data_IF_972795321786
#
_entry.id   IF_972795321786
#
_cell.length_a   1.000
_cell.length_b   1.000
_cell.length_c   1.000
_cell.angle_alpha   90.00
_cell.angle_beta   90.00
_cell.angle_gamma   90.00
#
_symmetry.space_group_name_H-M   'P 1'
#
loop_
_entity.id
_entity.type
_entity.pdbx_description
1 polymer ?
#
# COMPACT_ATOMS: atom_id res chain seq x y z
N UNK A 1 27.11 31.74 -25.15
CA UNK A 1 25.71 31.73 -26.38
C UNK A 1 25.73 30.25 -26.58
N UNK A 2 27.24 29.47 -27.01
CA UNK A 2 27.14 28.08 -27.82
C UNK A 2 26.50 27.37 -26.84
N UNK A 3 26.26 27.72 -25.15
CA UNK A 3 25.36 26.23 -25.04
C UNK A 3 24.31 26.11 -24.82
N UNK A 4 23.38 27.42 -25.54
CA UNK A 4 22.19 27.38 -25.37
C UNK A 4 21.76 27.13 -27.05
N UNK A 5 22.71 26.93 -27.97
CA UNK A 5 22.53 26.51 -29.19
C UNK A 5 22.73 24.70 -29.09
N UNK A 6 23.77 24.53 -28.53
CA UNK A 6 23.98 23.18 -28.14
C UNK A 6 22.56 22.70 -27.42
N UNK A 7 21.88 23.66 -26.91
CA UNK A 7 20.43 22.76 -26.01
C UNK A 7 19.75 23.19 -26.82
N UNK A 8 19.33 23.78 -27.95
CA UNK A 8 18.23 23.70 -28.56
C UNK A 8 18.26 22.47 -29.66
N UNK A 9 19.64 22.24 -29.88
CA UNK A 9 19.70 21.06 -31.08
C UNK A 9 19.39 19.78 -30.80
N UNK A 10 20.16 20.01 -29.06
CA UNK A 10 19.82 19.01 -28.32
C UNK A 10 18.25 18.68 -28.37
N UNK A 11 17.44 19.28 -27.55
CA UNK A 11 16.12 19.77 -27.17
C UNK A 11 15.42 19.14 -28.65
N UNK A 12 15.64 19.82 -29.97
CA UNK A 12 15.23 19.50 -31.35
C UNK A 12 15.65 17.82 -31.98
N UNK A 13 16.48 17.27 -31.59
CA UNK A 13 16.93 16.16 -32.01
C UNK A 13 16.35 15.20 -31.03
N UNK A 14 15.81 15.32 -29.66
CA UNK A 14 14.95 14.96 -28.58
C UNK A 14 13.73 14.83 -29.25
N UNK A 15 13.09 15.98 -30.06
CA UNK A 15 11.72 15.92 -30.36
C UNK A 15 11.83 15.63 -31.47
N UNK A 16 12.48 14.91 -32.68
CA UNK A 16 12.41 15.06 -33.53
C UNK A 16 12.49 13.24 -33.90
N UNK A 17 13.44 12.68 -32.62
CA UNK A 17 13.54 11.29 -32.43
C UNK A 17 13.61 10.40 -31.42
N UNK A 18 13.37 11.11 -30.40
CA UNK A 18 12.97 10.11 -28.93
C UNK A 18 11.77 10.13 -28.80
N UNK A 19 10.61 11.32 -29.29
CA UNK A 19 9.01 11.23 -29.45
C UNK A 19 8.84 10.06 -29.92
N UNK A 20 9.38 10.06 -31.36
CA UNK A 20 8.35 9.13 -32.38
C UNK A 20 9.08 7.52 -31.53
N UNK A 21 9.94 7.38 -31.29
CA UNK A 21 10.74 6.30 -30.94
C UNK A 21 9.84 5.98 -29.52
N UNK A 22 9.51 6.81 -28.73
CA UNK A 22 9.30 6.24 -27.09
C UNK A 22 7.64 5.88 -27.48
N UNK A 23 6.89 6.62 -28.92
CA UNK A 23 5.99 6.38 -28.85
C UNK A 23 5.70 4.89 -29.80
N UNK A 24 6.02 4.60 -30.54
CA UNK A 24 6.60 3.44 -31.34
C UNK A 24 6.58 2.18 -30.36
N UNK A 25 8.08 2.50 -29.30
CA UNK A 25 7.69 1.68 -28.31
C UNK A 25 6.57 1.19 -27.30
N UNK A 26 5.99 2.28 -26.67
CA UNK A 26 4.63 2.27 -26.31
C UNK A 26 3.29 1.23 -27.41
N UNK A 27 3.35 1.44 -29.07
CA UNK A 27 2.94 1.02 -29.35
C UNK A 27 3.16 -0.60 -29.61
N UNK A 28 4.61 -0.63 -29.61
CA UNK A 28 4.76 -2.42 -29.56
C UNK A 28 5.02 -3.08 -29.00
N UNK A 29 5.08 -2.56 -27.62
CA UNK A 29 5.31 -3.48 -26.13
C UNK A 29 4.03 -2.67 -24.93
N UNK A 30 2.92 -2.24 -25.66
CA UNK A 30 2.22 -1.94 -25.09
C UNK A 30 2.15 -0.72 -24.14
N UNK A 31 0.86 -0.31 -23.71
CA UNK A 31 1.07 0.81 -22.62
C UNK A 31 1.28 0.57 -21.10
N UNK A 32 2.40 1.33 -20.67
CA UNK A 32 2.62 1.01 -19.59
C UNK A 32 1.59 0.86 -18.15
N UNK A 33 0.52 1.29 -18.42
CA UNK A 33 -0.99 1.42 -17.90
C UNK A 33 -1.78 0.68 -17.94
N UNK A 34 -1.74 -0.53 -19.14
CA UNK A 34 -2.24 -1.91 -19.83
C UNK A 34 -1.46 -2.62 -19.67
N UNK A 35 -0.89 -3.19 -18.49
CA UNK A 35 -0.10 -4.28 -18.37
C UNK A 35 -0.80 -5.65 -19.01
N UNK A 36 0.74 -6.13 -20.24
CA UNK A 36 0.48 -7.10 -20.84
C UNK A 36 -0.13 -8.21 -20.59
N UNK A 37 -0.71 -8.25 -19.50
CA UNK A 37 -1.72 -9.69 -19.01
C UNK A 37 -2.83 -9.48 -18.36
N UNK A 38 -4.04 -9.36 -19.13
CA UNK A 38 -5.51 -9.95 -19.01
C UNK A 38 -6.21 -9.73 -17.59
N UNK A 39 -5.87 -8.76 -16.87
CA UNK A 39 -7.17 -8.67 -15.43
C UNK A 39 -6.25 -6.68 -15.39
N UNK A 40 -7.09 -6.12 -14.56
CA UNK A 40 -7.89 -4.69 -14.20
C UNK A 40 -6.74 -5.14 -12.70
N UNK A 41 -5.25 -5.53 -13.24
CA UNK A 41 -4.27 -5.42 -11.89
C UNK A 41 -4.13 -3.90 -11.04
N UNK A 42 -4.83 -3.70 -10.18
CA UNK A 42 -4.54 -2.69 -9.61
C UNK A 42 -3.26 -2.29 -8.86
N UNK A 43 -2.26 -1.20 -9.54
CA UNK A 43 -0.99 -1.11 -9.22
C UNK A 43 -0.70 -0.78 -7.99
N UNK A 44 0.14 -0.80 -7.19
CA UNK A 44 0.59 -1.25 -4.97
C UNK A 44 0.50 -0.02 -5.03
N UNK A 45 0.88 0.95 -5.72
CA UNK A 45 0.84 2.84 -5.65
C UNK A 45 -1.37 3.51 -4.79
N UNK A 46 -1.77 2.86 -5.74
CA UNK A 46 -3.07 2.79 -5.83
C UNK A 46 -3.72 1.98 -4.37
N UNK A 47 -3.20 1.10 -3.88
CA UNK A 47 -3.74 0.55 -3.00
C UNK A 47 -2.92 0.71 -1.68
N UNK A 48 -2.03 1.79 -1.70
CA UNK A 48 -1.67 2.52 -0.49
C UNK A 48 -2.27 3.64 -0.17
N UNK A 49 -2.52 4.33 -1.78
CA UNK A 49 -3.84 5.34 -1.71
C UNK A 49 -4.99 5.28 -1.01
N UNK A 50 -5.54 3.88 -1.34
CA UNK A 50 -6.87 3.55 -1.09
C UNK A 50 -6.57 3.06 0.80
N UNK A 51 -5.66 2.90 1.25
CA UNK A 51 -5.37 2.55 2.29
C UNK A 51 -5.38 3.89 3.19
N UNK A 52 -4.58 4.64 2.98
CA UNK A 52 -4.00 5.62 3.93
C UNK A 52 -5.55 6.96 3.56
N UNK A 53 -6.44 6.67 2.74
CA UNK A 53 -7.96 7.33 3.28
C UNK A 53 -9.13 6.64 3.67
N UNK A 54 -8.34 5.22 4.28
CA UNK A 54 -9.16 4.41 5.50
C UNK A 54 -9.26 4.54 6.79
N UNK A 55 -10.40 4.14 7.38
CA UNK A 55 -10.62 4.32 8.49
C UNK A 55 -9.26 4.00 9.22
N UNK A 56 -9.06 1.96 8.76
CA UNK A 56 -8.28 1.02 8.96
C UNK A 56 -6.72 2.00 9.24
N UNK A 57 -6.21 2.71 8.18
CA UNK A 57 -5.10 3.44 8.25
C UNK A 57 -5.19 4.68 9.59
N UNK A 58 -6.58 5.52 9.34
CA UNK A 58 -6.52 6.48 10.72
C UNK A 58 -6.40 5.39 11.96
N UNK A 59 -7.10 4.96 11.84
CA UNK A 59 -6.94 3.77 13.92
C UNK A 59 -5.57 3.47 13.88
N UNK A 60 -4.50 3.12 12.91
CA UNK A 60 -3.58 2.38 13.01
C UNK A 60 -2.31 3.37 12.38
N UNK A 61 -2.21 4.50 12.12
CA UNK A 61 -1.39 5.34 11.62
C UNK A 61 -0.81 6.03 12.91
N UNK A 62 -1.20 6.01 14.27
CA UNK A 62 -0.55 6.51 15.69
C UNK A 62 0.79 5.37 15.63
N UNK A 63 0.54 4.04 15.31
CA UNK A 63 1.44 2.82 15.54
C UNK A 63 2.62 2.68 14.76
N UNK A 64 2.21 3.05 13.37
CA UNK A 64 3.22 3.53 11.75
C UNK A 64 4.42 4.05 12.52
N UNK A 65 5.56 3.55 12.39
CA UNK A 65 6.60 4.50 12.20
C UNK A 65 7.86 4.81 10.49
N UNK A 66 7.28 3.74 9.82
CA UNK A 66 7.83 3.67 8.51
C UNK A 66 6.96 4.01 7.05
N UNK A 67 7.40 4.30 6.03
CA UNK A 67 6.67 4.28 4.80
C UNK A 67 6.55 2.53 4.29
N UNK A 68 5.76 2.20 3.27
CA UNK A 68 5.94 1.04 2.95
C UNK A 68 7.14 0.16 2.81
N UNK A 69 7.15 -0.80 3.27
CA UNK A 69 8.81 -1.46 3.22
C UNK A 69 8.62 -2.44 2.31
N UNK A 70 7.05 -3.58 2.30
CA UNK A 70 7.15 -4.27 1.58
C UNK A 70 5.69 -4.65 0.91
N UNK A 71 5.57 -5.13 -0.25
CA UNK A 71 4.49 -5.73 -0.73
C UNK A 71 4.42 -7.25 -0.84
N UNK A 72 3.41 -8.17 -0.77
CA UNK A 72 3.07 -9.57 -1.87
C UNK A 72 1.45 -9.67 -1.63
N UNK A 73 1.24 -10.41 -2.55
CA UNK A 73 0.09 -10.93 -3.00
C UNK A 73 -0.44 -12.34 -2.48
N UNK A 74 -1.35 -12.81 -1.86
CA UNK A 74 -1.25 -14.19 -1.33
C UNK A 74 -2.97 -14.56 -1.54
N UNK A 75 -3.53 -15.30 -2.08
CA UNK A 75 -4.99 -15.84 -1.87
C UNK A 75 -5.69 -14.48 -2.47
N UNK A 76 -5.31 -13.51 -3.45
CA UNK A 76 -6.40 -12.92 -3.95
C UNK A 76 -6.35 -11.55 -3.05
N UNK A 77 -5.64 -11.47 -1.95
CA UNK A 77 -5.17 -10.53 -0.80
C UNK A 77 -4.21 -9.60 -1.34
N UNK A 78 -3.76 -8.81 -1.22
CA UNK A 78 -2.62 -7.59 -1.33
C UNK A 78 -1.86 -7.30 0.03
N UNK A 79 -1.08 -7.87 0.75
CA UNK A 79 -0.46 -7.85 2.01
C UNK A 79 0.54 -6.37 1.87
N UNK A 80 0.26 -5.24 2.88
CA UNK A 80 1.22 -4.49 2.79
C UNK A 80 1.90 -4.47 4.03
N UNK A 81 3.53 -4.39 3.82
CA UNK A 81 3.99 -4.35 5.05
C UNK A 81 4.44 -2.68 5.78
N UNK A 82 4.57 -2.35 7.04
CA UNK A 82 4.69 -1.37 7.36
C UNK A 82 5.54 -1.73 8.60
N UNK A 83 6.32 -1.43 9.67
CA UNK A 83 6.80 -1.23 10.95
C UNK A 83 6.26 0.14 11.72
N UNK A 84 6.30 -0.54 13.10
CA UNK A 84 5.28 0.56 14.00
C UNK A 84 5.93 0.16 15.35
N UNK A 85 5.33 0.72 16.07
CA UNK A 85 5.62 0.65 17.62
C UNK A 85 4.61 0.43 18.00
N UNK A 86 4.33 -0.34 18.90
CA UNK A 86 2.90 -0.76 19.77
C UNK A 86 2.91 -0.71 21.28
N UNK A 87 2.22 0.32 21.89
CA UNK A 87 2.29 0.42 23.72
C UNK A 87 3.32 1.40 24.01
N UNK A 88 3.26 1.76 24.80
CA UNK A 88 3.75 3.27 25.45
C UNK A 88 4.75 2.61 26.57
N UNK A 89 5.55 3.65 26.67
CA UNK A 89 6.89 3.76 28.17
C UNK A 89 7.75 2.03 27.47
N UNK A 90 7.73 1.49 29.27
CA UNK A 90 8.66 0.36 28.84
C UNK A 90 7.90 -0.86 28.54
N UNK A 91 6.76 -0.70 28.09
CA UNK A 91 6.10 -1.96 27.88
C UNK A 91 5.99 -1.33 25.44
N UNK A 92 6.74 -0.28 25.13
CA UNK A 92 6.34 -0.30 23.85
C UNK A 92 7.72 -1.47 23.15
N UNK A 93 7.07 -1.56 22.22
CA UNK A 93 7.76 -2.64 21.09
C UNK A 93 7.65 -2.49 19.84
N UNK A 94 8.61 -3.11 19.10
CA UNK A 94 8.59 -2.64 17.55
C UNK A 94 7.65 -4.09 16.83
N UNK A 95 6.83 -3.76 16.11
CA UNK A 95 5.82 -4.48 15.58
C UNK A 95 6.09 -4.16 13.79
N UNK A 96 5.85 -5.47 13.11
CA UNK A 96 5.49 -5.39 11.85
C UNK A 96 3.49 -5.03 11.95
N UNK A 97 3.40 -4.27 11.21
CA UNK A 97 1.99 -3.68 11.11
C UNK A 97 1.59 -4.02 9.50
N UNK A 98 0.36 -5.29 9.16
CA UNK A 98 0.23 -5.60 8.35
C UNK A 98 -1.03 -5.45 7.92
N UNK A 99 -1.34 -4.66 6.52
CA UNK A 99 -2.63 -4.43 6.09
C UNK A 99 -2.47 -5.57 5.00
N UNK A 100 -3.75 -5.91 5.06
CA UNK A 100 -4.56 -7.38 3.91
C UNK A 100 -5.90 -6.42 3.75
N UNK A 101 -5.51 -6.05 2.17
CA UNK A 101 -7.11 -5.90 1.32
C UNK A 101 -6.64 -6.17 0.01
N UNK A 102 -7.89 -6.59 -0.80
CA UNK A 102 -8.37 -7.38 -2.07
C UNK A 102 -6.94 -6.33 -3.01
N UNK A 103 -6.77 -6.97 -3.64
CA UNK A 103 -5.61 -6.72 -4.78
C UNK A 103 -6.15 -6.61 -6.27
N UNK A 104 -7.31 -6.49 -6.32
CA UNK A 104 -8.22 -6.03 -7.56
C UNK A 104 -8.85 -4.64 -7.17
N UNK A 105 -8.90 -4.24 -5.74
CA UNK A 105 -9.68 -3.28 -5.36
C UNK A 105 -9.11 -2.44 -5.28
N UNK A 106 -9.84 -0.70 -6.16
CA UNK A 106 -8.83 0.41 -6.60
C UNK A 106 -9.97 1.24 -6.37
N UNK A 107 -9.70 2.65 -6.27
CA UNK A 107 -10.65 3.83 -6.48
C UNK A 107 -11.93 3.79 -7.11
N UNK A 108 -11.77 3.37 -8.25
CA UNK A 108 -12.76 3.34 -8.95
C UNK A 108 -14.28 1.91 -8.49
N UNK A 109 -13.50 1.00 -7.68
CA UNK A 109 -14.56 0.47 -6.95
C UNK A 109 -15.64 0.39 -6.32
N UNK A 110 -16.75 0.09 -6.72
CA UNK A 110 -18.14 0.52 -5.59
C UNK A 110 -17.69 -0.14 -4.38
N UNK A 111 -18.31 0.53 -3.66
CA UNK A 111 -18.28 -0.17 -1.98
C UNK A 111 -17.41 0.48 -1.23
N UNK A 112 -17.15 -0.11 0.08
CA UNK A 112 -16.09 0.13 1.18
C UNK A 112 -14.93 -0.96 1.23
N UNK A 113 -13.41 -0.41 0.86
CA UNK A 113 -12.62 -1.66 0.95
C UNK A 113 -12.71 -2.44 2.18
N UNK A 114 -13.31 -3.71 1.79
CA UNK A 114 -12.66 -4.68 3.16
C UNK A 114 -11.28 -5.04 2.99
N UNK A 115 -10.56 -4.15 4.53
CA UNK A 115 -9.17 -3.73 4.99
C UNK A 115 -8.89 -4.38 6.36
N UNK A 116 -7.60 -5.57 6.32
CA UNK A 116 -8.01 -6.37 8.07
C UNK A 116 -6.02 -6.03 7.84
N UNK A 117 -5.82 -5.05 9.68
CA UNK A 117 -5.04 -5.12 10.30
C UNK A 117 -4.56 -6.26 11.49
N UNK A 118 -3.32 -6.38 11.13
CA UNK A 118 -2.43 -7.36 12.05
C UNK A 118 -1.20 -6.64 12.62
N UNK A 119 -0.60 -6.49 14.13
CA UNK A 119 0.54 -6.21 14.88
C UNK A 119 1.24 -7.85 14.87
N UNK A 120 2.25 -7.99 14.79
CA UNK A 120 3.18 -9.00 14.44
C UNK A 120 4.39 -8.39 15.49
N UNK A 121 4.65 -8.95 16.53
CA UNK A 121 5.85 -8.74 17.14
C UNK A 121 6.92 -8.93 16.30
N UNK A 122 7.91 -7.58 16.60
CA UNK A 122 9.06 -7.99 14.83
C UNK A 122 9.94 -8.97 15.67
N UNK A 123 10.55 -9.22 16.95
CA UNK A 123 11.47 -9.75 17.60
C UNK A 123 11.13 -11.08 17.42
N UNK A 124 9.73 -11.41 18.04
CA UNK A 124 9.27 -12.96 18.65
C UNK A 124 8.21 -13.78 16.76
N UNK A 125 7.96 -12.59 15.86
CA UNK A 125 6.65 -12.81 14.96
C UNK A 125 5.49 -12.94 15.41
N UNK A 126 5.16 -13.24 16.72
CA UNK A 126 4.18 -14.08 17.37
C UNK A 126 2.96 -12.64 16.95
N UNK A 127 1.17 -12.85 16.82
CA UNK A 127 0.82 -12.01 16.88
C UNK A 127 0.26 -11.22 18.08
N UNK A 128 0.31 -9.98 18.21
CA UNK A 128 0.24 -8.97 19.30
C UNK A 128 -1.20 -8.91 19.77
N UNK A 129 -1.98 -8.54 18.91
CA UNK A 129 -3.71 -8.41 19.19
C UNK A 129 -4.37 -10.23 19.61
N UNK A 130 -3.89 -11.33 19.47
CA UNK A 130 -4.22 -12.27 19.77
C UNK A 130 -3.66 -12.51 21.41
N UNK A 131 -2.86 -11.94 21.92
CA UNK A 131 -2.53 -12.26 23.17
C UNK A 131 -2.86 -10.68 23.91
N UNK A 132 -3.94 -9.46 23.56
CA UNK A 132 -4.16 -8.85 24.06
C UNK A 132 -5.84 -9.00 24.15
N UNK A 133 -6.25 -9.70 23.00
CA UNK A 133 -7.75 -10.66 23.01
C UNK A 133 -7.82 -11.68 24.38
N UNK A 134 -6.61 -12.54 24.63
CA UNK A 134 -6.63 -13.21 25.77
C UNK A 134 -6.32 -12.61 27.25
N UNK A 135 -6.01 -11.64 27.20
CA UNK A 135 -5.62 -10.32 28.98
C UNK A 135 -6.96 -10.17 28.80
N UNK A 136 -7.43 -9.54 27.85
CA UNK A 136 -9.21 -8.74 28.00
C UNK A 136 -10.47 -9.24 28.88
N UNK A 137 -10.34 -9.00 29.55
CA UNK A 137 -11.36 -9.86 30.72
C UNK A 137 -12.70 -9.88 29.51
N UNK A 138 -13.51 -10.72 29.53
CA UNK A 138 -14.80 -11.31 28.96
C UNK A 138 -15.51 -10.45 28.44
N UNK A 139 -15.77 -9.66 27.76
CA UNK A 139 -17.15 -8.58 27.86
C UNK A 139 -17.80 -8.92 27.95
N UNK A 140 -18.55 -8.04 28.96
CA UNK A 140 -20.07 -8.25 30.11
C UNK A 140 -20.79 -8.11 28.90
N UNK A 141 -22.58 -9.41 28.41
CA UNK A 141 -23.17 -9.13 27.45
C UNK A 141 -24.07 -7.57 27.97
N UNK A 142 -23.94 -6.76 27.10
CA UNK A 142 -25.27 -5.75 26.98
C UNK A 142 -26.66 -6.15 27.12
N UNK A 143 -27.07 -6.08 28.53
CA UNK A 143 -28.60 -6.26 28.32
C UNK A 143 -29.60 -5.16 27.29
N UNK A 144 -29.70 -6.17 26.17
CA UNK A 144 -31.09 -5.53 25.98
C UNK A 144 -31.73 -5.32 26.77
N UNK A 145 -32.45 -3.89 27.21
CA UNK A 145 -32.86 -2.97 27.53
C UNK A 145 -34.56 -3.62 26.39
N UNK A 146 -35.34 -4.28 26.64
CA UNK A 146 -36.87 -4.34 26.01
C UNK A 146 -37.76 -3.33 26.36
#
# INVERSE_FOLDING_TARGET
MGALVLFALSADLDRRLLLPLRRTRLRVFGHPLTGRGGARQVPVAASVELLENSLAWHTTAPVVRSALLDHWESDGWRILHYSGVHGEGEAARPVAVLFALDATVGRDTSGDPVIRVSYVDADTGAPVAAEELRAAPARRSLRLVE
#
